data_IF_576147610801
#
_entry.id   IF_576147610801
#
_cell.length_a   1.000
_cell.length_b   1.000
_cell.length_c   1.000
_cell.angle_alpha   90.00
_cell.angle_beta   90.00
_cell.angle_gamma   90.00
#
_symmetry.space_group_name_H-M   'P 1'
#
loop_
_entity.id
_entity.type
_entity.pdbx_description
1 polymer ?
#
# COMPACT_ATOMS: atom_id res chain seq x y z
N UNK A 1 -12.70 -16.32 17.20
CA UNK A 1 -12.71 -15.55 16.73
C UNK A 1 -11.78 -15.76 14.86
N UNK A 2 -12.33 -15.18 14.32
CA UNK A 2 -11.90 -15.14 12.96
C UNK A 2 -10.17 -14.73 12.94
N UNK A 3 -9.98 -15.57 11.98
CA UNK A 3 -8.63 -14.79 11.63
C UNK A 3 -8.12 -13.30 11.90
N UNK A 4 -7.45 -13.48 12.53
CA UNK A 4 -6.54 -12.20 13.02
C UNK A 4 -6.15 -11.75 12.01
N UNK A 5 -6.57 -10.45 10.98
CA UNK A 5 -5.71 -9.41 10.24
C UNK A 5 -4.72 -8.99 10.67
N UNK A 6 -3.76 -9.18 9.84
CA UNK A 6 -2.20 -9.05 9.77
C UNK A 6 -1.33 -8.57 9.05
N UNK A 7 -1.18 -7.07 9.29
CA UNK A 7 -0.12 -6.53 8.65
C UNK A 7 1.60 -6.76 9.13
N UNK A 8 2.54 -7.27 8.27
CA UNK A 8 3.60 -7.68 8.43
C UNK A 8 4.70 -6.69 7.57
N UNK A 9 6.47 -6.89 7.82
CA UNK A 9 6.92 -6.22 6.74
C UNK A 9 6.88 -6.88 5.62
N UNK A 10 6.10 -7.59 5.12
CA UNK A 10 5.69 -8.09 3.90
C UNK A 10 4.76 -7.97 3.38
N UNK A 11 3.67 -7.10 4.13
CA UNK A 11 2.74 -6.44 3.54
C UNK A 11 1.43 -7.11 4.19
N UNK A 12 0.36 -7.29 3.38
CA UNK A 12 -0.93 -7.57 4.18
C UNK A 12 -0.94 -8.42 2.79
N UNK A 13 -1.60 -9.83 2.65
CA UNK A 13 -2.14 -10.24 1.97
C UNK A 13 -3.16 -11.31 2.19
N UNK A 14 -3.83 -11.48 1.42
CA UNK A 14 -5.54 -12.54 1.66
C UNK A 14 -5.79 -12.98 0.20
N UNK A 15 -7.13 -13.31 0.43
CA UNK A 15 -7.95 -13.93 -0.61
C UNK A 15 -8.69 -12.90 -0.96
N UNK A 16 -8.61 -12.30 -2.55
CA UNK A 16 -9.34 -11.26 -3.17
C UNK A 16 -10.85 -11.69 -2.93
N UNK A 17 -11.37 -10.46 -2.02
CA UNK A 17 -12.83 -10.78 -1.98
C UNK A 17 -13.24 -11.24 -0.73
N UNK A 18 -12.37 -11.58 -0.03
CA UNK A 18 -12.46 -12.82 1.38
C UNK A 18 -11.77 -11.44 2.33
N UNK A 19 -10.69 -12.63 2.53
CA UNK A 19 -9.47 -11.69 3.62
C UNK A 19 -8.67 -10.47 2.76
N UNK A 20 -9.07 -10.23 1.99
CA UNK A 20 -8.66 -9.08 1.38
C UNK A 20 -10.11 -8.29 0.74
N UNK A 21 -10.49 -7.21 0.62
CA UNK A 21 -11.77 -6.63 0.13
C UNK A 21 -11.79 -5.23 0.25
N UNK A 22 -12.75 -4.60 -0.26
CA UNK A 22 -12.88 -3.02 -0.67
C UNK A 22 -12.36 -2.36 1.03
N UNK A 23 -13.20 -3.34 1.91
CA UNK A 23 -13.00 -2.04 3.39
C UNK A 23 -11.61 -2.28 3.68
N UNK A 24 -11.02 -3.19 3.53
CA UNK A 24 -9.38 -3.76 4.56
C UNK A 24 -8.48 -2.85 3.19
N UNK A 25 -8.95 -2.95 1.83
CA UNK A 25 -8.07 -2.00 1.43
C UNK A 25 -8.16 -0.87 1.22
N UNK A 26 -9.14 0.02 1.35
CA UNK A 26 -9.03 1.13 1.70
C UNK A 26 -8.91 1.50 3.34
N UNK A 27 -8.98 0.85 4.22
CA UNK A 27 -8.42 1.24 5.34
C UNK A 27 -6.95 1.38 5.69
N UNK A 28 -6.13 0.10 4.26
CA UNK A 28 -5.03 0.41 4.61
C UNK A 28 -4.46 1.34 3.68
N UNK A 29 -4.72 1.94 2.95
CA UNK A 29 -4.76 2.61 1.79
C UNK A 29 -4.54 4.24 2.75
N UNK A 30 -5.38 4.65 3.57
CA UNK A 30 -5.97 5.65 4.10
C UNK A 30 -4.59 5.43 5.83
N UNK A 31 -4.41 4.34 6.45
CA UNK A 31 -3.14 4.24 7.00
C UNK A 31 -2.22 4.72 6.63
N UNK A 32 -1.76 3.94 5.33
CA UNK A 32 -0.59 4.57 5.21
C UNK A 32 -0.22 5.86 4.74
N UNK A 33 -1.20 6.34 3.98
CA UNK A 33 -1.18 8.12 3.85
C UNK A 33 -1.30 8.88 4.90
N UNK A 34 -1.38 8.58 6.47
CA UNK A 34 -1.52 9.11 7.38
C UNK A 34 -0.13 8.32 7.72
N UNK A 35 0.27 7.53 7.79
CA UNK A 35 1.78 7.44 8.41
C UNK A 35 2.43 8.05 7.46
N UNK A 36 2.53 8.25 6.24
CA UNK A 36 3.28 8.83 5.03
C UNK A 36 3.48 10.41 5.15
N UNK A 37 2.33 10.70 5.85
CA UNK A 37 1.73 12.29 5.97
C UNK A 37 2.75 12.46 7.34
N UNK A 38 2.67 11.54 8.50
CA UNK A 38 3.71 11.91 9.44
C UNK A 38 5.10 11.97 9.38
N UNK A 39 5.15 10.90 8.85
CA UNK A 39 7.01 10.44 8.61
C UNK A 39 7.28 11.66 7.97
N UNK A 40 6.34 12.30 6.67
CA UNK A 40 7.65 13.28 5.97
C UNK A 40 6.98 14.74 6.23
N UNK A 41 6.21 15.04 7.19
CA UNK A 41 5.50 16.37 7.96
C UNK A 41 4.72 16.92 6.70
N UNK A 42 4.23 16.30 5.35
CA UNK A 42 4.16 16.57 4.51
C UNK A 42 2.39 16.71 4.20
N UNK A 43 1.63 17.81 4.29
CA UNK A 43 0.10 17.82 4.02
C UNK A 43 0.38 16.77 2.82
N UNK A 44 0.49 16.62 1.49
CA UNK A 44 0.24 16.25 0.46
C UNK A 44 1.63 15.65 0.04
N UNK A 45 1.77 14.40 0.07
CA UNK A 45 2.81 13.69 -0.31
C UNK A 45 2.72 12.69 -1.38
N UNK A 46 3.73 12.72 -2.25
CA UNK A 46 3.50 11.72 -3.22
C UNK A 46 3.84 10.14 -3.02
N UNK A 47 2.99 9.38 -3.48
CA UNK A 47 2.72 8.06 -3.44
C UNK A 47 2.64 7.29 -4.70
N UNK A 48 3.64 6.48 -4.88
CA UNK A 48 3.51 5.66 -6.28
C UNK A 48 3.12 4.29 -6.07
N UNK A 49 1.84 4.51 -6.94
CA UNK A 49 1.38 2.67 -6.91
C UNK A 49 1.91 1.59 -8.01
N UNK A 50 2.02 0.80 -7.75
CA UNK A 50 2.53 -0.15 -8.66
C UNK A 50 1.75 -1.22 -8.74
N UNK A 51 1.67 -2.18 -9.81
CA UNK A 51 1.10 -3.66 -9.38
C UNK A 51 2.10 -4.64 -10.40
N UNK A 52 1.35 -6.05 -9.54
CA UNK A 52 1.94 -7.18 -11.03
C UNK A 52 0.41 -7.38 -11.68
N UNK A 53 0.65 -8.55 -12.29
CA UNK A 53 -0.31 -8.61 -13.70
C UNK A 53 -1.15 -9.16 -12.90
N UNK A 54 -1.80 -9.48 -11.69
CA UNK A 54 -3.15 -10.07 -11.07
C UNK A 54 -4.06 -10.18 -11.13
N UNK A 55 -5.12 -10.62 -11.88
CA UNK A 55 -6.67 -10.05 -12.30
C UNK A 55 -7.00 -8.85 -10.93
N UNK A 56 -6.67 -9.25 -10.39
CA UNK A 56 -7.27 -8.58 -8.98
C UNK A 56 -7.01 -6.80 -8.93
N UNK A 57 -5.31 -7.01 -9.35
CA UNK A 57 -4.71 -5.78 -9.33
C UNK A 57 -5.50 -4.08 -9.88
N UNK A 58 -6.07 -4.26 -10.98
CA UNK A 58 -6.55 -3.20 -11.41
C UNK A 58 -8.12 -2.54 -10.41
N UNK A 59 -8.81 -3.37 -10.01
CA UNK A 59 -10.04 -3.55 -9.13
C UNK A 59 -9.21 -2.82 -7.70
N UNK A 60 -8.38 -3.51 -7.21
CA UNK A 60 -7.85 -3.08 -5.91
C UNK A 60 -7.37 -1.33 -6.45
N UNK A 61 -6.47 -0.81 -7.41
CA UNK A 61 -6.17 -0.01 -7.80
C UNK A 61 -7.09 0.85 -7.57
N UNK A 62 -8.37 0.86 -8.54
CA UNK A 62 -9.78 1.64 -8.11
C UNK A 62 -9.92 2.22 -7.19
N UNK A 63 -9.79 1.50 -6.40
CA UNK A 63 -10.15 1.43 -5.05
C UNK A 63 -9.62 2.06 -4.17
N UNK A 64 -8.04 2.07 -4.59
CA UNK A 64 -6.95 2.80 -3.44
C UNK A 64 -6.59 4.59 -3.44
N UNK A 65 -6.75 4.15 -5.11
CA UNK A 65 -6.23 5.90 -5.53
C UNK A 65 -7.49 6.74 -5.17
N UNK A 66 -8.64 6.78 -5.48
CA UNK A 66 -8.94 7.81 -5.00
C UNK A 66 -9.31 7.92 -3.62
N UNK A 67 -8.83 6.90 -2.63
CA UNK A 67 -9.10 6.93 -1.17
C UNK A 67 -7.97 7.82 -1.19
N UNK A 68 -7.05 7.97 -1.60
CA UNK A 68 -5.87 8.02 -1.16
C UNK A 68 -5.71 9.98 -1.66
N UNK A 69 -6.34 9.86 -2.98
CA UNK A 69 -6.57 11.46 -3.49
C UNK A 69 -7.73 12.38 -2.43
N UNK A 70 -8.61 11.82 -2.16
CA UNK A 70 -9.28 12.23 -0.91
C UNK A 70 -8.60 12.63 -0.01
N UNK A 71 -7.65 12.39 0.79
CA UNK A 71 -6.70 12.68 1.59
C UNK A 71 -5.47 13.30 1.51
N UNK A 72 -5.80 13.89 0.33
CA UNK A 72 -4.91 15.02 -0.29
C UNK A 72 -3.35 14.67 -0.80
N UNK A 73 -3.32 13.60 -0.86
CA UNK A 73 -2.14 12.56 -1.72
C UNK A 73 -1.93 13.02 -2.73
N UNK A 74 -0.68 12.96 -3.35
CA UNK A 74 -0.45 12.90 -4.85
C UNK A 74 0.11 11.68 -5.64
N UNK A 75 -0.50 11.21 -6.24
CA UNK A 75 -0.85 9.76 -6.70
C UNK A 75 -0.31 9.42 -7.79
N UNK A 76 0.74 8.55 -7.92
CA UNK A 76 1.64 8.30 -9.48
C UNK A 76 0.88 7.00 -9.30
N UNK A 77 0.37 7.28 -10.27
CA UNK A 77 0.15 5.54 -11.20
C UNK A 77 1.15 4.69 -11.71
N UNK A 78 1.68 3.94 -11.88
CA UNK A 78 2.89 3.69 -12.04
C UNK A 78 2.52 2.06 -13.13
N UNK A 79 0.41 1.63 -12.48
CA UNK A 79 0.38 0.40 -13.23
C UNK A 79 1.41 -0.53 -12.87
N UNK A 80 1.71 -1.54 -13.80
CA UNK A 80 2.53 -2.54 -14.13
C UNK A 80 3.61 -2.42 -13.80
N UNK A 81 4.06 -2.18 -12.63
CA UNK A 81 5.42 -2.32 -12.53
C UNK A 81 6.48 -3.41 -11.40
N UNK A 82 7.36 -3.91 -11.96
CA UNK A 82 8.22 -4.73 -10.99
C UNK A 82 8.45 -4.40 -9.97
N UNK A 83 8.65 -5.15 -8.70
CA UNK A 83 9.08 -4.32 -7.31
C UNK A 83 10.23 -3.47 -7.66
N UNK A 84 11.32 -4.38 -7.46
CA UNK A 84 12.54 -3.40 -7.97
C UNK A 84 12.24 -2.36 -8.41
N UNK A 85 11.42 -2.03 -10.09
CA UNK A 85 11.49 -0.80 -10.19
C UNK A 85 10.32 -0.04 -9.19
N UNK A 86 9.71 -0.42 -8.63
CA UNK A 86 8.77 0.80 -7.35
C UNK A 86 10.04 1.64 -7.02
N UNK A 87 10.92 0.17 -6.02
CA UNK A 87 11.75 0.94 -5.04
C UNK A 87 13.10 1.79 -6.05
N UNK A 88 13.26 1.40 -6.90
CA UNK A 88 14.42 2.36 -7.53
C UNK A 88 13.49 3.95 -8.25
N UNK A 89 12.07 3.86 -8.25
CA UNK A 89 11.78 5.26 -8.95
C UNK A 89 11.41 6.22 -7.53
N UNK A 90 11.48 5.14 -6.77
CA UNK A 90 10.68 5.85 -5.37
C UNK A 90 12.09 6.86 -4.53
N UNK A 91 13.22 6.50 -5.02
CA UNK A 91 14.58 6.82 -5.08
C UNK A 91 15.07 8.05 -5.66
N UNK A 92 14.50 7.45 -7.01
CA UNK A 92 15.12 8.39 -8.49
C UNK A 92 14.09 9.62 -8.10
N UNK A 93 12.87 9.68 -8.37
CA UNK A 93 11.90 10.95 -8.49
C UNK A 93 11.93 11.66 -6.44
N UNK A 94 12.40 10.97 -5.64
CA UNK A 94 12.06 11.18 -4.29
C UNK A 94 10.41 11.28 -3.92
N UNK A 95 9.85 9.80 -4.22
CA UNK A 95 8.44 10.19 -3.96
C UNK A 95 8.75 10.18 -2.77
N UNK A 96 7.34 9.96 -1.62
CA UNK A 96 7.27 9.51 -0.16
C UNK A 96 6.85 8.24 0.31
N UNK A 97 6.65 7.58 -0.44
CA UNK A 97 6.40 6.25 -0.66
C UNK A 97 5.72 5.92 -1.81
N UNK A 98 5.40 4.40 -1.34
CA UNK A 98 4.83 3.44 -2.37
C UNK A 98 3.98 2.26 -1.80
N UNK A 99 2.50 2.31 -2.68
CA UNK A 99 2.66 1.29 -2.15
C UNK A 99 2.17 -0.06 -3.70
N UNK A 100 2.47 -1.24 -3.32
CA UNK A 100 2.61 -2.64 -4.52
C UNK A 100 1.98 -3.07 -4.22
N UNK A 101 0.82 -3.40 -5.09
CA UNK A 101 -0.18 -4.11 -5.28
C UNK A 101 0.02 -6.11 -5.64
N UNK A 102 0.40 -6.65 -4.58
CA UNK A 102 0.95 -7.92 -4.94
C UNK A 102 1.35 -8.70 -3.98
N UNK A 103 0.85 -10.32 -3.99
CA UNK A 103 1.00 -11.13 -3.46
C UNK A 103 1.82 -11.93 -3.92
N UNK A 104 3.32 -11.58 -4.17
CA UNK A 104 4.20 -12.65 -4.46
C UNK A 104 4.12 -13.73 -4.83
N UNK A 105 3.89 -14.08 -4.12
CA UNK A 105 4.32 -16.06 -4.50
C UNK A 105 2.94 -17.03 -4.47
N UNK A 106 2.54 -15.71 -3.70
CA UNK A 106 0.56 -16.71 -2.94
C UNK A 106 0.23 -17.32 -4.48
N UNK A 107 -0.75 -18.04 -3.70
CA UNK A 107 -1.85 -18.72 -5.01
C UNK A 107 -2.73 -17.22 -5.59
N UNK A 108 -3.03 -17.67 -7.18
CA UNK A 108 -3.70 -16.76 -7.99
C UNK A 108 -4.81 -15.78 -7.78
N UNK A 109 -5.25 -16.56 -6.19
CA UNK A 109 -6.86 -16.10 -5.98
C UNK A 109 -6.54 -14.90 -4.81
N UNK A 110 -4.80 -14.76 -4.61
CA UNK A 110 -3.98 -13.73 -3.19
C UNK A 110 -4.24 -12.40 -4.14
N UNK A 111 -4.22 -11.27 -3.37
CA UNK A 111 -3.56 -10.60 -3.82
C UNK A 111 -3.07 -9.51 -2.11
N UNK A 112 -2.58 -8.14 -2.21
CA UNK A 112 -1.95 -7.85 -1.63
C UNK A 112 -1.53 -6.20 -1.42
N UNK A 113 -1.17 -6.16 -0.38
CA UNK A 113 -0.62 -4.69 -0.39
C UNK A 113 0.64 -4.43 0.63
N UNK A 114 1.27 -3.86 -0.06
CA UNK A 114 2.84 -3.80 0.48
C UNK A 114 3.69 -2.31 0.10
N UNK A 115 4.42 -1.74 1.61
CA UNK A 115 4.32 -0.65 1.60
C UNK A 115 5.65 -0.25 1.52
N UNK A 116 6.00 1.17 0.65
CA UNK A 116 7.65 1.25 0.37
C UNK A 116 7.75 2.80 1.31
N UNK A 117 8.30 2.83 2.43
CA UNK A 117 8.93 4.12 2.77
C UNK A 117 9.75 5.21 1.63
N UNK A 118 9.64 6.54 2.25
CA UNK A 118 10.35 7.80 1.98
C UNK A 118 11.97 7.42 1.62
N UNK A 119 12.30 6.31 2.19
CA UNK A 119 13.95 5.87 1.73
C UNK A 119 14.10 4.69 0.71
N UNK A 120 12.68 4.78 -0.07
CA UNK A 120 12.43 3.71 -0.74
C UNK A 120 13.12 2.21 -0.36
N UNK A 121 12.72 1.81 1.07
CA UNK A 121 12.74 0.33 1.79
C UNK A 121 11.31 -0.19 1.60
N UNK A 122 11.23 -1.16 2.12
CA UNK A 122 9.84 -1.95 2.30
C UNK A 122 9.82 -1.51 4.11
N UNK A 123 8.76 -1.38 4.43
CA UNK A 123 8.66 -0.80 6.04
C UNK A 123 8.88 -1.85 6.66
N UNK A 124 9.60 -1.13 7.85
CA UNK A 124 10.05 -1.92 9.10
C UNK A 124 8.95 -2.03 10.09
N UNK A 125 9.34 -2.80 11.21
CA UNK A 125 8.74 -3.40 11.59
C UNK A 125 7.75 -2.02 12.69
N UNK A 126 8.53 -1.28 13.34
CA UNK A 126 8.03 -0.03 13.84
C UNK A 126 7.01 0.75 13.07
N UNK A 127 7.43 0.40 11.66
CA UNK A 127 6.47 1.28 10.57
C UNK A 127 5.26 0.80 10.23
N UNK A 128 5.62 -0.86 10.35
CA UNK A 128 4.36 -1.70 9.95
C UNK A 128 3.04 -1.28 11.37
N UNK A 129 3.87 -0.95 12.61
CA UNK A 129 3.19 -0.87 13.68
C UNK A 129 1.85 0.48 14.03
N UNK A 130 3.05 1.69 13.54
CA UNK A 130 2.40 2.73 13.27
C UNK A 130 1.47 2.63 12.42
N UNK A 131 1.09 1.96 11.16
CA UNK A 131 0.72 2.01 9.95
C UNK A 131 -0.47 1.56 10.45
N UNK A 132 -0.51 0.02 11.13
CA UNK A 132 -1.50 -0.39 11.45
C UNK A 132 -2.20 0.05 12.63
N UNK A 133 -1.88 0.99 13.69
CA UNK A 133 -2.23 2.12 14.85
C UNK A 133 -3.64 2.86 13.92
N UNK A 134 -3.27 3.27 12.77
CA UNK A 134 -3.96 4.24 12.10
C UNK A 134 -4.77 3.73 11.43
N UNK A 135 -5.23 2.09 11.19
CA UNK A 135 -6.08 1.17 10.51
C UNK A 135 -8.01 1.40 10.46
N UNK A 136 -7.88 1.85 11.76
CA UNK A 136 -9.72 2.52 12.65
C UNK A 136 -9.84 3.50 12.47
N UNK A 137 -8.43 4.57 12.21
CA UNK A 137 -8.61 6.08 12.41
C UNK A 137 -9.48 6.48 11.21
N UNK A 138 -10.59 6.85 11.97
CA UNK A 138 -11.88 7.86 11.40
C UNK A 138 -11.10 9.00 10.17
#
# INVERSE_FOLDING_TARGET
MEGKRKLNVSGYRGVWGQTLNTEIATKYARAFALFTKEDTGKENPTILIGRDGRASGPEIKKIIIPELAKMGVNVVDGDILPTPTVLFSVRKYVYDGAIIITASHNPIEYNGLKFVNKKALFTIEEEVEKIESYYDHP
#
